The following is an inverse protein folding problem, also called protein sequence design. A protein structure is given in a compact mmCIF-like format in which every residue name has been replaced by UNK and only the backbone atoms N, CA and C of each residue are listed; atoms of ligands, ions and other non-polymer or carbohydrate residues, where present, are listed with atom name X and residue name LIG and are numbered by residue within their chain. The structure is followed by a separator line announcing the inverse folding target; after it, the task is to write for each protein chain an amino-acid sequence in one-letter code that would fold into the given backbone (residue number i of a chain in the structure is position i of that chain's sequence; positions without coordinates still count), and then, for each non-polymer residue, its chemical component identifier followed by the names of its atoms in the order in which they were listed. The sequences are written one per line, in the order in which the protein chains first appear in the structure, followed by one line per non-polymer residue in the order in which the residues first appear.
data_IF_393187934303
#
_entry.id   IF_393187934303
#
_cell.length_a   1.000
_cell.length_b   1.000
_cell.length_c   1.000
_cell.angle_alpha   90.00
_cell.angle_beta   90.00
_cell.angle_gamma   90.00
#
_symmetry.space_group_name_H-M   'P 1'
#
loop_
_entity.id
_entity.type
_entity.pdbx_description
1 polymer ?
#
# COMPACT_ATOMS: atom_id res chain seq x y z
N UNK A 1 -4.35 17.23 11.81
CA UNK A 1 -2.98 17.36 10.84
C UNK A 1 -1.98 17.33 11.50
N UNK A 2 -1.84 17.87 12.15
CA UNK A 2 -0.66 18.01 12.95
C UNK A 2 0.36 17.20 13.76
N UNK A 3 -0.59 16.31 14.16
CA UNK A 3 -0.67 15.12 14.82
C UNK A 3 -0.33 13.93 13.94
N UNK A 4 -1.29 13.77 12.73
CA UNK A 4 -0.32 12.91 11.72
C UNK A 4 1.03 13.30 11.55
N UNK A 5 1.04 14.50 11.14
CA UNK A 5 2.43 14.83 10.84
C UNK A 5 3.52 14.21 11.81
N UNK A 6 3.31 14.77 12.97
CA UNK A 6 4.21 14.28 13.85
C UNK A 6 4.51 12.74 14.27
N UNK A 7 3.48 11.87 14.13
CA UNK A 7 3.26 10.51 14.41
C UNK A 7 4.02 9.75 13.34
N UNK A 8 4.03 10.74 11.54
CA UNK A 8 4.56 9.69 11.19
C UNK A 8 6.04 10.09 10.66
N UNK A 9 6.49 11.65 11.20
CA UNK A 9 7.68 11.91 11.30
C UNK A 9 8.82 10.99 12.62
N UNK A 10 8.26 10.50 13.92
CA UNK A 10 8.08 9.95 15.01
C UNK A 10 8.31 8.25 14.22
N UNK A 11 7.93 8.10 13.44
CA UNK A 11 7.84 6.65 12.34
C UNK A 11 8.85 6.35 11.53
N UNK A 12 9.29 7.89 11.03
CA UNK A 12 10.35 7.60 10.57
C UNK A 12 11.92 7.60 10.65
N UNK A 13 11.69 8.10 12.02
CA UNK A 13 13.13 7.93 12.66
C UNK A 13 13.43 7.24 13.04
N UNK A 14 11.83 6.23 14.06
CA UNK A 14 12.08 4.74 14.62
C UNK A 14 12.22 3.62 13.80
N UNK A 15 11.97 3.80 12.13
CA UNK A 15 11.96 3.03 11.16
C UNK A 15 13.53 3.02 10.58
N UNK A 16 14.33 4.16 10.94
CA UNK A 16 16.41 4.74 10.62
C UNK A 16 16.50 4.14 11.90
N UNK A 17 16.29 4.16 12.78
CA UNK A 17 16.81 3.41 14.06
C UNK A 17 17.11 2.29 14.21
N UNK A 18 15.67 1.53 13.52
CA UNK A 18 15.41 0.32 13.55
C UNK A 18 16.21 -0.64 11.85
N UNK A 19 16.68 0.04 10.89
CA UNK A 19 17.46 -0.24 10.18
C UNK A 19 16.52 -0.70 9.31
N UNK A 20 15.44 -0.55 9.05
CA UNK A 20 14.20 -0.61 7.97
C UNK A 20 14.80 -0.41 6.43
N UNK A 21 14.53 -0.95 5.57
CA UNK A 21 14.29 -0.24 4.29
C UNK A 21 12.77 -0.43 3.53
N UNK A 22 12.80 1.38 3.86
CA UNK A 22 11.50 1.67 3.81
C UNK A 22 10.77 2.84 5.11
N UNK A 23 10.05 3.57 4.41
CA UNK A 23 9.56 4.56 5.25
C UNK A 23 8.38 4.88 5.28
N UNK A 24 7.94 3.65 5.47
CA UNK A 24 6.00 3.65 5.07
C UNK A 24 5.32 2.29 6.65
N UNK A 25 4.08 2.67 7.11
CA UNK A 25 3.27 1.81 7.93
C UNK A 25 3.04 0.18 7.25
N UNK A 26 2.41 0.15 6.41
CA UNK A 26 2.10 -1.38 6.17
C UNK A 26 1.52 -1.50 4.58
N UNK A 27 2.30 -0.73 3.62
CA UNK A 27 2.48 -0.93 2.32
C UNK A 27 2.58 -2.56 2.06
N UNK A 28 3.43 -3.32 2.70
CA UNK A 28 2.89 -5.14 2.48
C UNK A 28 1.84 -5.64 2.65
N UNK A 29 1.11 -5.04 3.56
CA UNK A 29 -0.39 -5.31 3.76
C UNK A 29 -0.92 -5.22 2.73
N UNK A 30 -1.64 -4.21 2.00
CA UNK A 30 -1.42 -3.96 0.95
C UNK A 30 -1.53 -4.96 -0.18
N UNK A 31 -0.16 -4.84 -0.68
CA UNK A 31 0.73 -5.77 -1.69
C UNK A 31 -0.04 -7.12 -1.36
N UNK A 32 0.46 -7.90 -0.26
CA UNK A 32 0.21 -9.32 -0.03
C UNK A 32 -1.55 -9.44 -0.35
N UNK A 33 -2.49 -8.89 -0.01
CA UNK A 33 -3.89 -8.48 -0.36
C UNK A 33 -3.94 -8.62 -1.79
N UNK A 34 -3.43 -7.91 -2.59
CA UNK A 34 -3.42 -6.99 -3.81
C UNK A 34 -3.26 -8.53 -4.96
N UNK A 35 -1.73 -8.99 -4.18
CA UNK A 35 -1.34 -9.38 -4.88
C UNK A 35 -1.89 -11.54 -5.17
N UNK A 36 -1.95 -11.38 -3.62
CA UNK A 36 -2.79 -13.27 -3.86
C UNK A 36 -4.20 -12.95 -4.71
N UNK A 37 -4.97 -11.60 -4.33
CA UNK A 37 -6.36 -11.65 -5.33
C UNK A 37 -6.13 -11.45 -6.64
N UNK A 38 -5.27 -10.78 -7.44
CA UNK A 38 -5.22 -10.37 -8.44
C UNK A 38 -3.65 -12.00 -9.58
N UNK A 39 -3.36 -12.49 -8.62
CA UNK A 39 -2.92 -13.50 -9.21
C UNK A 39 -1.02 -12.99 -9.69
N UNK A 40 -0.50 -12.16 -8.43
CA UNK A 40 0.65 -11.86 -9.03
C UNK A 40 2.06 -12.62 -8.06
N UNK A 41 2.90 -12.49 -8.11
CA UNK A 41 3.91 -12.58 -7.57
C UNK A 41 3.63 -12.55 -6.08
N UNK A 42 3.56 -13.25 -4.71
CA UNK A 42 3.32 -12.52 -3.69
C UNK A 42 4.87 -12.94 -2.84
N UNK A 43 5.75 -13.79 -3.24
CA UNK A 43 6.85 -13.76 -2.63
C UNK A 43 7.41 -12.10 -2.78
N UNK A 44 7.18 -11.55 -4.18
CA UNK A 44 7.70 -10.31 -4.33
C UNK A 44 7.55 -9.01 -3.55
N UNK A 45 6.47 -9.28 -2.71
CA UNK A 45 6.02 -8.45 -1.49
C UNK A 45 7.09 -8.12 -0.76
N UNK A 46 7.86 -9.21 -0.48
CA UNK A 46 9.71 -8.72 0.32
C UNK A 46 10.38 -7.76 -0.16
N UNK A 47 10.71 -7.63 -1.64
CA UNK A 47 10.95 -6.52 -2.23
C UNK A 47 10.32 -5.62 -2.76
N UNK A 48 8.79 -5.53 -3.45
CA UNK A 48 8.01 -4.47 -3.55
C UNK A 48 7.10 -3.28 -2.33
N UNK A 49 7.41 -3.99 -1.38
CA UNK A 49 6.60 -3.20 -0.19
C UNK A 49 7.38 -1.84 0.21
N UNK A 50 8.95 -1.66 -0.45
CA UNK A 50 10.11 -0.60 0.29
C UNK A 50 9.15 0.46 -0.95
N UNK A 51 9.03 1.92 0.08
CA UNK A 51 8.10 2.73 -0.17
C UNK A 51 8.36 3.87 0.74
N UNK A 52 8.18 5.03 -0.02
CA UNK A 52 8.41 6.37 1.07
C UNK A 52 7.58 6.75 0.81
N UNK A 53 6.85 6.91 2.12
CA UNK A 53 5.36 7.54 2.82
C UNK A 53 5.85 9.36 3.09
N UNK A 54 5.11 10.28 2.20
CA UNK A 54 5.19 11.49 2.93
C UNK A 54 4.00 12.19 3.28
N UNK A 55 4.22 13.06 4.36
CA UNK A 55 3.07 13.67 5.00
C UNK A 55 3.25 14.80 5.34
N UNK A 56 2.85 15.98 4.60
CA UNK A 56 2.81 17.58 5.13
C UNK A 56 1.62 18.19 5.12
N UNK A 57 1.46 19.26 5.88
CA UNK A 57 0.52 20.26 6.11
C UNK A 57 0.59 21.15 4.51
N UNK A 58 0.03 21.53 4.36
CA UNK A 58 -0.65 22.38 3.08
C UNK A 58 -1.64 23.50 3.71
N UNK A 59 -1.29 24.68 3.89
CA UNK A 59 -2.34 24.77 4.58
C UNK A 59 -3.32 24.31 5.78
N UNK A 60 -4.81 24.29 5.22
CA UNK A 60 -5.70 23.53 6.06
C UNK A 60 -6.05 22.32 5.34
N UNK A 61 -4.94 21.54 4.32
CA UNK A 61 -5.06 20.24 3.88
C UNK A 61 -3.91 19.56 4.15
N UNK A 62 -3.99 18.27 4.09
CA UNK A 62 -3.16 17.17 4.25
C UNK A 62 -2.83 17.00 3.19
N UNK A 63 -1.67 17.31 2.47
CA UNK A 63 -0.37 16.41 0.85
C UNK A 63 0.37 15.31 1.37
N UNK A 64 0.07 13.55 0.71
CA UNK A 64 0.00 12.75 0.89
C UNK A 64 0.82 12.55 0.21
N UNK A 65 2.25 11.92 -0.24
CA UNK A 65 2.65 11.27 -1.09
C UNK A 65 3.05 9.94 -0.81
N UNK A 66 3.33 8.73 -1.82
CA UNK A 66 3.81 7.54 -1.68
C UNK A 66 4.76 6.89 -3.03
N UNK A 67 5.74 6.87 -2.59
CA UNK A 67 6.60 6.35 -3.89
C UNK A 67 7.20 5.10 -3.13
N UNK A 68 7.23 3.78 -4.44
CA UNK A 68 7.47 2.89 -4.37
C UNK A 68 8.27 2.48 -5.81
N UNK A 69 9.22 2.30 -5.85
CA UNK A 69 10.27 1.86 -6.80
C UNK A 69 9.76 0.98 -7.56
N UNK A 70 9.63 -0.20 -6.81
CA UNK A 70 9.92 -1.68 -7.01
C UNK A 70 8.75 -2.34 -7.62
N UNK A 71 7.89 -1.62 -7.83
CA UNK A 71 6.61 -2.40 -8.32
C UNK A 71 6.55 -3.29 -9.64
N UNK A 72 6.37 -4.50 -9.04
CA UNK A 72 6.51 -5.60 -10.48
C UNK A 72 5.20 -6.42 -10.12
N UNK A 73 4.48 -6.35 -11.72
CA UNK A 73 3.01 -6.77 -11.47
C UNK A 73 2.93 -6.85 -13.07
N UNK A 74 2.02 -7.91 -13.30
CA UNK A 74 1.84 -8.33 -14.61
C UNK A 74 0.31 -8.43 -14.72
N UNK A 75 -0.39 -8.60 -15.72
CA UNK A 75 -1.69 -9.11 -16.01
C UNK A 75 -1.87 -10.48 -17.22
N UNK A 76 -0.61 -10.94 -17.57
CA UNK A 76 -0.59 -11.90 -18.56
C UNK A 76 0.30 -12.95 -17.78
N UNK A 77 0.47 -13.86 -17.69
CA UNK A 77 1.21 -15.50 -17.66
C UNK A 77 0.51 -15.84 -15.91
N UNK A 78 1.73 -16.54 -15.34
CA UNK A 78 1.71 -17.00 -14.51
C UNK A 78 -0.03 -17.23 -13.41
N UNK A 79 -0.05 -17.46 -12.57
CA UNK A 79 -1.12 -17.13 -11.26
C UNK A 79 -2.30 -16.04 -11.99
N UNK A 80 -2.20 -15.14 -13.27
CA UNK A 80 -3.24 -14.26 -13.86
C UNK A 80 -4.16 -15.40 -14.74
N UNK A 81 -3.84 -16.15 -15.14
CA UNK A 81 -4.61 -16.80 -16.25
C UNK A 81 -5.61 -17.78 -15.27
N UNK A 82 -5.49 -18.07 -13.59
CA UNK A 82 -6.85 -18.84 -13.09
C UNK A 82 -7.51 -18.22 -12.71
N UNK A 83 -8.70 -18.61 -13.07
CA UNK A 83 -10.35 -18.14 -13.65
C UNK A 83 -10.45 -17.20 -12.37
N UNK A 84 -10.23 -17.46 -10.88
CA UNK A 84 -10.65 -16.19 -10.17
C UNK A 84 -9.83 -14.72 -10.23
N UNK A 85 -8.58 -15.15 -10.40
CA UNK A 85 -7.51 -13.94 -10.22
C UNK A 85 -7.77 -12.93 -11.75
N UNK A 86 -8.31 -13.68 -12.54
CA UNK A 86 -8.40 -13.02 -14.04
C UNK A 86 -9.67 -12.65 -14.16
N UNK A 87 -10.86 -13.15 -13.55
CA UNK A 87 -11.74 -12.21 -13.26
C UNK A 87 -12.10 -10.80 -12.58
N UNK A 88 -10.86 -10.70 -11.49
CA UNK A 88 -10.44 -10.02 -10.19
C UNK A 88 -9.99 -8.60 -11.57
N UNK A 89 -8.55 -9.14 -12.21
CA UNK A 89 -7.94 -8.19 -13.05
C UNK A 89 -9.48 -8.10 -14.35
N UNK A 90 -10.12 -8.38 -14.41
CA UNK A 90 -11.41 -7.82 -15.77
C UNK A 90 -12.57 -6.69 -14.61
N UNK A 91 -12.42 -7.24 -13.72
CA UNK A 91 -13.06 -6.21 -12.98
C UNK A 91 -12.53 -4.92 -12.87
N UNK A 92 -10.72 -4.63 -12.75
CA UNK A 92 -10.13 -3.64 -12.39
C UNK A 92 -10.35 -2.81 -13.81
N UNK A 93 -10.59 -3.45 -15.20
CA UNK A 93 -10.05 -3.49 -16.40
C UNK A 93 -8.69 -3.24 -16.84
N UNK A 94 -7.75 -4.24 -16.11
CA UNK A 94 -6.42 -4.44 -16.38
C UNK A 94 -6.17 -5.70 -17.37
N UNK A 95 -6.80 -5.85 -18.24
CA UNK A 95 -6.41 -7.28 -19.20
C UNK A 95 -6.12 -6.82 -20.36
N UNK A 96 -6.72 -5.15 -20.84
CA UNK A 96 -6.36 -4.92 -22.06
C UNK A 96 -4.67 -4.47 -22.76
N UNK A 97 -4.44 -3.07 -23.40
CA UNK A 97 -3.21 -2.79 -23.33
C UNK A 97 -2.86 -1.95 -22.50
N UNK A 98 -1.44 -1.88 -21.70
CA UNK A 98 -1.29 -1.01 -20.81
C UNK A 98 -1.79 -1.53 -19.51
N UNK A 99 -2.08 -2.95 -19.48
CA UNK A 99 -3.05 -3.42 -18.31
C UNK A 99 -2.34 -3.60 -17.02
N UNK A 100 -0.88 -3.79 -17.05
CA UNK A 100 0.24 -3.72 -15.87
C UNK A 100 0.83 -2.63 -15.54
N UNK A 101 0.75 -1.26 -16.07
CA UNK A 101 0.88 -0.10 -15.88
C UNK A 101 0.25 0.53 -15.17
N UNK A 102 -1.54 0.44 -15.80
CA UNK A 102 -2.90 0.73 -14.73
C UNK A 102 -3.20 -0.37 -13.35
N UNK A 103 -2.56 -1.27 -13.40
CA UNK A 103 -2.44 -2.36 -12.64
C UNK A 103 -1.15 -1.78 -11.16
N UNK A 104 -0.27 -1.04 -11.70
CA UNK A 104 0.59 -0.58 -10.90
C UNK A 104 0.43 0.43 -9.98
N UNK A 105 -0.57 1.34 -10.65
CA UNK A 105 -1.13 2.72 -10.21
C UNK A 105 -2.09 2.05 -9.79
N UNK A 106 -3.21 1.35 -9.82
CA UNK A 106 -3.73 0.72 -8.88
C UNK A 106 -3.30 0.09 -7.53
N UNK A 107 -2.22 -0.66 -7.48
CA UNK A 107 -1.42 -1.25 -6.13
C UNK A 107 -1.09 -0.01 -5.55
N UNK A 108 -0.84 0.88 -6.11
CA UNK A 108 0.11 2.11 -5.06
C UNK A 108 -0.71 3.05 -4.62
N UNK A 109 -1.86 2.93 -5.41
CA UNK A 109 -3.48 4.06 -5.07
C UNK A 109 -4.10 3.19 -3.73
N UNK A 110 -4.18 2.09 -3.70
CA UNK A 110 -4.58 0.95 -3.04
C UNK A 110 -3.50 1.33 -1.57
N UNK A 111 -2.48 0.92 -1.89
CA UNK A 111 -1.08 1.48 -0.38
C UNK A 111 -1.16 2.45 -0.24
N UNK A 112 -1.39 3.70 -1.16
CA UNK A 112 -1.47 4.81 -0.11
C UNK A 112 -2.89 5.06 0.54
N UNK A 113 -3.70 4.63 -0.01
CA UNK A 113 -5.41 4.55 0.83
C UNK A 113 -5.41 4.16 1.81
N UNK A 114 -4.62 2.86 1.90
CA UNK A 114 -4.55 2.14 3.25
C UNK A 114 -3.53 2.63 4.16
N UNK A 115 -1.88 3.25 3.80
CA UNK A 115 -1.04 4.11 4.68
C UNK A 115 -1.96 5.52 5.56
N UNK A 116 -3.02 6.05 4.68
CA UNK A 116 -3.79 7.19 5.45
C UNK A 116 -4.50 7.07 6.41
N UNK A 117 -5.26 5.65 6.19
CA UNK A 117 -5.72 5.41 6.80
C UNK A 117 -5.12 4.93 7.95
N UNK A 118 -4.58 3.89 8.22
CA UNK A 118 -3.40 3.63 9.44
C UNK A 118 -3.05 4.17 10.17
N UNK A 119 -2.47 5.64 9.58
CA UNK A 119 -2.34 7.05 9.92
C UNK A 119 -3.11 7.61 10.82
N UNK A 120 -4.42 7.46 10.65
CA UNK A 120 -5.24 8.30 11.03
C UNK A 120 -5.67 7.50 12.22
N UNK A 121 -5.98 5.84 12.21
CA UNK A 121 -6.50 5.00 13.35
C UNK A 121 -5.29 4.95 14.57
N UNK A 122 -4.14 5.41 14.03
CA UNK A 122 -2.92 5.87 14.78
C UNK A 122 -3.32 6.75 15.93
N UNK A 123 -3.30 7.72 14.94
CA UNK A 123 -3.71 9.10 15.98
C UNK A 123 -5.06 9.44 16.73
N UNK A 124 -5.91 8.73 16.26
CA UNK A 124 -7.34 8.17 17.07
C UNK A 124 -7.52 7.62 17.71
N UNK A 125 -6.03 7.28 18.14
CA UNK A 125 -6.20 5.94 19.13
C UNK A 125 -7.27 4.97 18.76
N UNK A 126 -7.64 4.70 17.43
CA UNK A 126 -9.08 3.53 17.32
C UNK A 126 -7.95 2.35 16.95
N UNK A 127 -6.95 2.05 16.62
CA UNK A 127 -6.11 0.60 15.91
C UNK A 127 -6.41 0.08 16.93
N UNK A 128 -6.41 -0.21 18.10
CA UNK A 128 -6.58 -1.35 18.80
C UNK A 128 -8.17 -2.32 18.61
N UNK A 129 -8.65 -1.02 19.16
CA UNK A 129 -10.49 -1.08 19.13
C UNK A 129 -10.70 -1.08 17.48
N UNK A 130 -10.53 -0.95 16.58
CA UNK A 130 -10.61 -1.59 15.13
C UNK A 130 -10.50 -2.94 14.75
N UNK A 131 -9.11 -3.55 15.02
CA UNK A 131 -8.10 -4.39 15.42
C UNK A 131 -8.61 -5.55 16.20
N UNK A 132 -9.66 -5.18 16.55
CA UNK A 132 -9.98 -6.45 18.04
C UNK A 132 -11.49 -6.75 17.36
N UNK A 133 -12.12 -5.46 16.87
CA UNK A 133 -13.77 -5.93 16.37
C UNK A 133 -13.11 -6.06 14.48
N UNK A 134 -12.64 -6.20 13.87
CA UNK A 134 -12.53 -6.04 12.49
C UNK A 134 -11.49 -6.90 11.76
N UNK A 135 -10.30 -7.14 12.65
CA UNK A 135 -9.27 -8.25 12.38
C UNK A 135 -8.10 -7.00 11.70
N UNK A 136 -8.58 -5.75 11.76
CA UNK A 136 -7.77 -4.98 10.61
C UNK A 136 -7.76 -3.29 11.34
#
# INVERSE_FOLDING_TARGET
MDDIVRCINDMHLGSQLAGVVGMNLHTSNALAALYLALGQDVACVAENCVGIATYEKIDENLFVTLSMPSITVGTVGGATRLKQQRQNLELLGCTGKDGSRKLAEIVCAAALSLEISLAGAIVSNEFASAHAKFGR
#
